data_IF_763480257778
#
_entry.id   IF_763480257778
#
_cell.length_a   1.000
_cell.length_b   1.000
_cell.length_c   1.000
_cell.angle_alpha   90.00
_cell.angle_beta   90.00
_cell.angle_gamma   90.00
#
_symmetry.space_group_name_H-M   'P 1'
#
loop_
_entity.id
_entity.type
_entity.pdbx_description
1 polymer ?
#
# COMPACT_ATOMS: atom_id res chain seq x y z
N UNK A 1 6.38 -17.55 -7.79
CA UNK A 1 5.18 -16.50 -7.44
C UNK A 1 5.70 -16.22 -6.18
N UNK A 2 5.37 -17.02 -4.89
CA UNK A 2 5.34 -16.80 -3.19
C UNK A 2 7.06 -16.74 -2.84
N UNK A 3 8.39 -16.79 -3.35
CA UNK A 3 9.55 -17.00 -3.14
C UNK A 3 9.80 -15.11 -3.99
N UNK A 4 8.94 -14.70 -4.64
CA UNK A 4 9.31 -13.38 -5.48
C UNK A 4 8.16 -12.62 -5.11
N UNK A 5 7.10 -12.80 -4.34
CA UNK A 5 6.60 -11.83 -3.81
C UNK A 5 6.29 -11.77 -2.44
N UNK A 6 6.79 -12.54 -1.85
CA UNK A 6 6.89 -12.56 -0.33
C UNK A 6 7.89 -12.53 0.55
N UNK A 7 9.40 -13.11 0.48
CA UNK A 7 10.20 -12.67 1.23
C UNK A 7 10.85 -11.45 1.01
N UNK A 8 11.26 -10.94 0.14
CA UNK A 8 12.14 -9.91 -0.32
C UNK A 8 11.68 -8.53 0.05
N UNK A 9 11.28 -8.66 1.30
CA UNK A 9 11.29 -7.11 1.59
C UNK A 9 12.07 -7.32 3.35
N UNK A 10 11.64 -5.93 4.26
CA UNK A 10 12.80 -6.04 5.23
C UNK A 10 11.88 -6.69 6.34
N UNK A 11 10.80 -7.07 6.04
CA UNK A 11 10.19 -7.98 6.91
C UNK A 11 9.89 -7.54 8.02
N UNK A 12 9.85 -6.06 8.45
CA UNK A 12 9.93 -5.55 9.47
C UNK A 12 8.27 -5.04 10.22
N UNK A 13 6.74 -5.88 9.72
CA UNK A 13 6.15 -5.98 10.02
C UNK A 13 5.83 -7.57 10.55
N UNK A 14 6.54 -8.70 9.87
CA UNK A 14 6.18 -9.90 10.50
C UNK A 14 7.29 -10.24 11.72
N UNK A 15 8.52 -9.64 11.48
CA UNK A 15 9.29 -9.71 12.80
C UNK A 15 8.80 -8.56 13.42
N UNK A 16 8.01 -7.82 14.04
CA UNK A 16 7.45 -7.11 14.66
C UNK A 16 6.82 -7.95 15.68
N UNK A 17 5.57 -9.10 15.01
CA UNK A 17 4.98 -10.01 15.74
C UNK A 17 5.92 -10.61 17.03
N UNK A 18 6.99 -11.02 16.72
CA UNK A 18 8.08 -11.69 17.27
C UNK A 18 8.26 -10.71 18.41
N UNK A 19 8.73 -9.32 18.08
CA UNK A 19 9.59 -8.78 18.96
C UNK A 19 8.21 -8.36 20.19
N UNK A 20 7.43 -8.35 19.56
CA UNK A 20 6.13 -7.77 20.44
C UNK A 20 5.82 -8.97 21.81
N UNK A 21 5.40 -10.06 20.96
CA UNK A 21 5.40 -11.02 21.89
C UNK A 21 6.71 -11.64 22.55
N UNK A 22 7.22 -11.40 22.23
CA UNK A 22 9.05 -11.50 23.09
C UNK A 22 8.51 -10.30 24.62
N UNK A 23 8.02 -9.09 24.01
CA UNK A 23 8.52 -8.35 25.30
C UNK A 23 6.95 -8.21 25.78
N UNK A 24 6.08 -8.83 25.73
CA UNK A 24 4.93 -9.37 26.29
C UNK A 24 5.36 -10.46 27.29
N UNK A 25 5.94 -11.17 26.99
CA UNK A 25 6.94 -12.17 28.24
C UNK A 25 7.71 -11.71 28.98
N UNK A 26 8.22 -10.90 28.66
CA UNK A 26 9.52 -10.27 29.84
C UNK A 26 10.50 -10.89 29.72
N UNK A 27 11.15 -11.10 30.64
CA UNK A 27 12.28 -12.02 31.09
C UNK A 27 12.50 -13.15 30.52
N UNK A 28 10.84 -14.13 30.30
CA UNK A 28 11.30 -15.41 30.08
C UNK A 28 11.11 -15.65 28.77
N UNK A 29 12.14 -17.10 28.82
CA UNK A 29 12.34 -17.71 27.40
C UNK A 29 11.83 -18.27 26.36
N UNK A 30 11.31 -17.59 25.55
CA UNK A 30 10.52 -18.59 24.72
C UNK A 30 10.78 -19.71 23.96
N UNK A 31 10.03 -20.24 24.35
CA UNK A 31 9.70 -21.36 23.51
C UNK A 31 9.99 -21.71 22.13
N UNK A 32 10.00 -22.71 21.44
CA UNK A 32 10.68 -23.23 19.97
C UNK A 32 8.62 -22.99 19.61
N UNK A 33 7.86 -23.62 19.93
CA UNK A 33 6.42 -23.04 19.66
C UNK A 33 6.05 -21.94 19.60
N UNK A 34 6.17 -21.27 20.65
CA UNK A 34 5.88 -19.78 20.83
C UNK A 34 6.65 -19.35 19.76
N UNK A 35 8.06 -19.32 19.23
CA UNK A 35 8.54 -18.56 18.27
C UNK A 35 7.97 -18.73 16.64
N UNK A 36 7.70 -20.39 16.81
CA UNK A 36 7.06 -20.47 15.56
C UNK A 36 6.16 -20.38 15.25
N UNK A 37 5.14 -19.90 15.91
CA UNK A 37 3.92 -19.76 16.34
C UNK A 37 3.66 -17.70 15.57
N UNK A 38 4.40 -17.23 16.65
CA UNK A 38 4.63 -15.34 16.53
C UNK A 38 4.98 -15.47 14.90
N UNK A 39 6.56 -16.39 14.67
CA UNK A 39 6.75 -16.15 12.99
C UNK A 39 5.63 -16.89 12.18
N UNK A 40 4.86 -17.35 12.50
CA UNK A 40 3.55 -18.24 11.21
C UNK A 40 2.58 -16.78 11.03
N UNK A 41 2.49 -16.19 12.47
CA UNK A 41 1.71 -15.04 12.37
C UNK A 41 2.23 -13.99 11.55
N UNK A 42 3.50 -13.17 11.91
CA UNK A 42 4.41 -12.74 11.19
C UNK A 42 4.30 -12.93 9.92
N UNK A 43 4.01 -14.03 9.39
CA UNK A 43 4.17 -14.34 7.85
C UNK A 43 3.11 -14.12 7.04
N UNK A 44 1.88 -14.50 7.98
CA UNK A 44 0.70 -14.09 7.64
C UNK A 44 0.16 -12.79 7.42
N UNK A 45 0.98 -12.04 8.22
CA UNK A 45 0.93 -9.91 7.87
C UNK A 45 1.82 -9.97 7.00
N UNK A 46 2.96 -10.75 6.22
CA UNK A 46 3.78 -10.53 5.36
C UNK A 46 3.27 -10.94 3.56
N UNK A 47 2.48 -11.82 4.08
CA UNK A 47 1.58 -12.40 3.08
C UNK A 47 0.11 -11.61 2.61
N UNK A 48 -0.17 -10.89 3.73
CA UNK A 48 -1.43 -10.02 3.25
C UNK A 48 -0.84 -8.36 2.72
N UNK A 49 0.25 -8.48 3.04
CA UNK A 49 1.17 -7.24 2.52
C UNK A 49 1.82 -7.70 0.91
N UNK A 50 1.90 -8.85 0.80
CA UNK A 50 2.91 -9.31 -0.82
C UNK A 50 1.25 -9.20 -1.55
N UNK A 51 0.29 -9.62 -1.11
CA UNK A 51 -1.65 -9.94 -2.08
C UNK A 51 -1.86 -8.25 -2.27
N UNK A 52 -1.48 -7.28 -1.22
CA UNK A 52 -2.13 -5.68 -1.62
C UNK A 52 -1.01 -5.06 -2.63
N UNK A 53 0.34 -5.50 -2.24
CA UNK A 53 1.58 -4.69 -3.05
C UNK A 53 1.75 -5.56 -4.55
N UNK A 54 1.16 -6.76 -4.56
CA UNK A 54 0.67 -7.43 -5.96
C UNK A 54 -0.18 -6.48 -6.73
N UNK A 55 -1.63 -6.65 -6.19
CA UNK A 55 -2.54 -5.62 -6.85
C UNK A 55 -2.10 -3.96 -7.26
N UNK A 56 -2.08 -3.12 -5.87
CA UNK A 56 -1.41 -2.08 -6.04
C UNK A 56 -0.36 -1.52 -6.86
N UNK A 57 0.92 -2.51 -7.14
CA UNK A 57 1.24 -2.42 -8.48
C UNK A 57 1.06 -2.60 -9.73
N UNK A 58 -0.41 -3.14 -9.82
CA UNK A 58 -1.15 -3.08 -11.45
C UNK A 58 -2.12 -2.04 -11.51
N UNK A 59 -2.62 -1.78 -10.15
CA UNK A 59 -3.52 -0.64 -10.38
C UNK A 59 -2.82 1.06 -10.51
N UNK A 60 -1.36 1.01 -9.73
CA UNK A 60 -0.61 2.38 -9.96
C UNK A 60 0.00 2.11 -11.12
N UNK A 61 0.29 1.07 -11.93
CA UNK A 61 0.96 0.37 -13.30
C UNK A 61 2.40 0.64 -13.12
N UNK A 62 2.83 0.35 -11.79
CA UNK A 62 4.02 0.39 -11.40
C UNK A 62 5.19 -0.42 -12.28
N UNK A 63 6.59 -0.36 -12.44
CA UNK A 63 7.42 -1.32 -12.73
C UNK A 63 8.27 -2.11 -12.36
N UNK A 64 8.94 -1.42 -10.60
CA UNK A 64 9.80 -2.03 -10.25
C UNK A 64 9.07 -2.18 -8.74
N UNK A 65 9.43 -3.06 -8.12
CA UNK A 65 9.40 -3.64 -6.41
C UNK A 65 10.35 -4.02 -5.67
N UNK A 66 11.29 -3.56 -4.94
CA UNK A 66 11.66 -4.69 -3.89
C UNK A 66 12.95 -4.54 -4.79
N UNK A 67 13.63 -3.83 -6.00
CA UNK A 67 14.83 -4.05 -6.77
C UNK A 67 14.41 -4.64 -8.20
N UNK A 68 13.49 -5.22 -7.91
CA UNK A 68 13.06 -6.34 -9.28
C UNK A 68 11.72 -5.63 -9.89
N UNK A 69 11.41 -6.16 -11.41
CA UNK A 69 10.42 -5.88 -11.57
C UNK A 69 9.10 -6.44 -11.08
N UNK A 70 7.78 -5.59 -10.83
CA UNK A 70 6.34 -6.17 -10.20
C UNK A 70 5.97 -7.29 -11.04
N UNK A 71 5.20 -8.20 -10.27
CA UNK A 71 5.46 -9.84 -10.62
C UNK A 71 4.70 -9.63 -11.95
N UNK A 72 3.07 -8.30 -12.47
CA UNK A 72 2.37 -8.43 -13.29
C UNK A 72 3.62 -7.99 -14.78
N UNK A 73 4.32 -7.31 -14.85
CA UNK A 73 5.67 -6.98 -15.66
C UNK A 73 6.39 -7.98 -16.17
N UNK A 74 6.39 -9.14 -15.34
CA UNK A 74 7.34 -10.55 -16.03
C UNK A 74 6.68 -10.80 -16.81
N UNK A 75 7.15 -10.87 -18.07
CA UNK A 75 6.68 -11.64 -19.70
C UNK A 75 5.62 -12.84 -19.81
N UNK A 76 6.02 -13.42 -18.70
CA UNK A 76 5.07 -15.13 -18.37
C UNK A 76 4.06 -14.96 -17.71
N UNK A 77 3.78 -13.89 -16.80
CA UNK A 77 2.61 -13.79 -15.85
C UNK A 77 2.01 -12.54 -16.35
N UNK A 78 2.30 -11.10 -16.42
CA UNK A 78 1.12 -10.43 -17.12
C UNK A 78 -0.05 -10.43 -15.93
N UNK A 79 -1.46 -10.31 -16.57
CA UNK A 79 -2.57 -10.37 -15.49
C UNK A 79 -3.02 -11.71 -14.52
N UNK A 80 -2.00 -12.52 -15.08
CA UNK A 80 -2.19 -13.77 -14.43
C UNK A 80 -2.16 -13.27 -12.87
N UNK A 81 -0.96 -12.09 -12.48
CA UNK A 81 -0.53 -11.46 -10.88
C UNK A 81 -1.93 -10.77 -10.66
N UNK A 82 -3.36 -11.15 -10.90
CA UNK A 82 -4.64 -10.42 -9.88
C UNK A 82 -5.07 -11.62 -9.58
N UNK A 83 -4.85 -13.06 -10.30
CA UNK A 83 -5.28 -14.31 -9.29
C UNK A 83 -4.27 -14.65 -8.44
N UNK A 84 -2.89 -14.35 -9.00
CA UNK A 84 -1.85 -14.62 -8.08
C UNK A 84 -1.95 -14.00 -6.86
N UNK A 85 -2.50 -13.07 -6.69
CA UNK A 85 -2.51 -12.09 -5.58
C UNK A 85 -4.10 -12.60 -4.36
N UNK A 86 -4.79 -13.07 -5.08
CA UNK A 86 -6.26 -13.81 -5.07
C UNK A 86 -5.16 -15.07 -3.71
N UNK A 87 -4.40 -15.60 -4.19
CA UNK A 87 -3.84 -17.14 -4.06
C UNK A 87 -2.57 -16.43 -2.60
N UNK A 88 -2.62 -15.64 -2.48
CA UNK A 88 -1.71 -14.85 -1.77
C UNK A 88 -2.35 -14.95 -0.44
N UNK A 89 -3.68 -13.99 -0.60
CA UNK A 89 -4.40 -13.95 0.21
C UNK A 89 -5.22 -14.83 1.17
N UNK A 90 -5.14 -16.25 0.37
CA UNK A 90 -5.94 -17.56 0.84
C UNK A 90 -5.09 -18.19 1.28
N UNK A 91 -3.66 -17.44 1.17
CA UNK A 91 -2.41 -18.58 2.10
C UNK A 91 -2.69 -18.35 3.57
N UNK A 92 -3.73 -16.80 4.12
CA UNK A 92 -3.60 -16.36 5.22
C UNK A 92 -4.66 -17.86 5.75
N UNK A 93 -5.87 -17.78 5.93
CA UNK A 93 -6.70 -18.86 6.28
C UNK A 93 -6.15 -19.86 6.08
N UNK A 94 -4.82 -20.11 5.69
CA UNK A 94 -4.55 -21.85 5.38
C UNK A 94 -3.51 -22.23 6.18
N UNK A 95 -2.61 -21.11 6.84
CA UNK A 95 -1.81 -20.99 7.88
C UNK A 95 -2.39 -20.78 8.95
N UNK A 96 -3.11 -19.88 9.34
CA UNK A 96 -4.41 -19.68 10.34
C UNK A 96 -5.37 -20.94 10.93
N UNK A 97 -5.14 -21.78 9.77
CA UNK A 97 -5.97 -23.06 10.44
C UNK A 97 -5.31 -24.66 10.44
N UNK A 98 -3.96 -24.04 10.15
CA UNK A 98 -3.07 -25.32 10.19
C UNK A 98 -2.80 -25.27 11.58
N UNK A 99 -2.36 -24.12 11.52
CA UNK A 99 -1.77 -23.82 13.22
C UNK A 99 -2.25 -23.40 14.21
N UNK A 100 -3.44 -22.66 14.14
CA UNK A 100 -4.01 -21.94 14.92
C UNK A 100 -5.51 -22.67 15.80
N UNK A 101 -6.06 -23.37 14.70
CA UNK A 101 -7.30 -24.11 14.86
C UNK A 101 -7.82 -24.99 16.36
N UNK A 102 -6.93 -24.84 16.91
CA UNK A 102 -6.43 -25.62 18.12
C UNK A 102 -6.44 -24.45 19.70
N UNK A 103 -6.11 -23.45 19.03
CA UNK A 103 -5.81 -22.46 19.96
C UNK A 103 -7.24 -21.40 20.34
N UNK A 104 -7.40 -21.28 21.35
CA UNK A 104 -8.70 -20.46 21.89
C UNK A 104 -8.67 -19.17 21.15
N UNK A 105 -8.04 -18.68 21.17
CA UNK A 105 -7.99 -17.36 20.49
C UNK A 105 -8.34 -17.57 18.94
N UNK A 106 -8.12 -18.70 17.81
CA UNK A 106 -8.70 -18.92 16.63
C UNK A 106 -9.48 -18.16 15.60
N UNK A 107 -10.56 -17.86 16.28
CA UNK A 107 -11.81 -17.37 15.63
C UNK A 107 -11.48 -15.67 15.75
N UNK A 108 -10.74 -15.17 16.64
CA UNK A 108 -10.32 -13.95 17.21
C UNK A 108 -9.14 -13.49 15.88
N UNK A 109 -8.25 -14.79 15.50
CA UNK A 109 -7.38 -14.25 14.78
C UNK A 109 -8.07 -14.05 13.21
N UNK A 110 -9.31 -15.15 13.17
CA UNK A 110 -9.60 -15.21 11.76
C UNK A 110 -10.35 -13.42 11.36
N UNK A 111 -10.98 -13.21 12.27
CA UNK A 111 -11.63 -12.20 12.19
C UNK A 111 -10.76 -10.51 12.43
N UNK A 112 -9.63 -10.48 13.12
CA UNK A 112 -8.55 -9.84 13.26
C UNK A 112 -8.29 -9.55 11.48
N UNK A 113 -7.73 -10.63 10.62
CA UNK A 113 -7.03 -11.00 9.84
C UNK A 113 -8.23 -9.95 8.70
N UNK A 114 -9.72 -10.81 9.07
CA UNK A 114 -10.77 -10.13 8.13
C UNK A 114 -10.58 -8.63 8.37
N UNK A 115 -11.26 -8.39 9.32
CA UNK A 115 -11.27 -7.15 9.55
C UNK A 115 -9.98 -6.13 9.03
N UNK A 116 -9.19 -6.30 9.49
CA UNK A 116 -7.74 -5.28 9.17
C UNK A 116 -7.41 -5.79 7.39
N UNK A 117 -7.88 -6.72 6.62
CA UNK A 117 -7.94 -6.83 5.28
C UNK A 117 -8.93 -5.87 4.26
N UNK A 118 -9.97 -6.08 5.17
CA UNK A 118 -11.38 -4.93 5.06
C UNK A 118 -11.08 -3.39 4.87
N UNK A 119 -10.68 -2.90 6.08
CA UNK A 119 -10.23 -1.93 6.55
C UNK A 119 -8.90 -1.39 5.24
N UNK A 120 -8.25 -2.34 4.95
CA UNK A 120 -6.62 -1.76 4.20
C UNK A 120 -7.48 -1.67 2.83
N UNK A 121 -8.52 -2.84 1.71
CA UNK A 121 -8.99 -2.50 0.88
C UNK A 121 -10.48 -1.54 1.01
N UNK A 122 -10.37 -0.78 1.65
CA UNK A 122 -11.44 0.61 2.06
C UNK A 122 -10.64 1.83 1.82
N UNK A 123 -9.48 1.74 2.49
CA UNK A 123 -8.42 2.53 2.48
C UNK A 123 -7.98 2.37 1.07
N UNK A 124 -7.58 1.49 0.34
CA UNK A 124 -7.32 1.74 -0.95
C UNK A 124 -8.18 1.87 -1.51
N UNK A 125 -9.46 1.77 -1.39
CA UNK A 125 -11.08 2.26 -2.13
C UNK A 125 -11.09 3.81 -2.27
N UNK A 126 -10.41 4.38 -1.05
CA UNK A 126 -10.60 5.92 -0.60
C UNK A 126 -9.27 6.67 -1.51
N UNK A 127 -8.55 5.79 -1.59
CA UNK A 127 -7.30 6.24 -2.33
C UNK A 127 -7.65 6.74 -3.86
N UNK A 128 -8.13 5.05 -4.30
CA UNK A 128 -8.31 5.40 -5.55
C UNK A 128 -9.53 6.12 -6.15
N UNK A 129 -10.41 6.28 -5.38
CA UNK A 129 -11.56 7.11 -5.88
C UNK A 129 -11.34 8.48 -5.63
N UNK A 130 -10.41 9.05 -4.70
CA UNK A 130 -10.00 10.53 -4.51
C UNK A 130 -8.35 10.63 -5.58
N UNK A 131 -8.40 10.14 -6.18
CA UNK A 131 -6.91 9.93 -7.08
C UNK A 131 -7.52 9.76 -8.62
N UNK A 132 -8.20 8.91 -8.63
CA UNK A 132 -8.37 8.65 -10.20
C UNK A 132 -10.00 8.95 -10.87
N UNK A 133 -10.95 9.07 -9.80
CA UNK A 133 -12.44 9.10 -9.83
C UNK A 133 -12.71 10.71 -10.62
N UNK A 134 -13.68 10.83 -11.35
CA UNK A 134 -13.56 12.20 -12.04
C UNK A 134 -12.31 13.65 -12.69
N UNK A 135 -12.31 14.76 -12.97
CA UNK A 135 -11.75 15.50 -12.88
C UNK A 135 -10.12 15.38 -12.08
N UNK A 136 -9.08 15.75 -12.75
CA UNK A 136 -7.87 15.76 -11.60
C UNK A 136 -7.84 17.43 -10.93
N UNK A 137 -8.71 17.36 -9.56
CA UNK A 137 -8.76 18.59 -9.07
C UNK A 137 -8.49 18.30 -7.29
N UNK A 138 -7.06 19.18 -7.31
CA UNK A 138 -6.31 19.47 -5.79
C UNK A 138 -7.48 19.74 -4.80
N UNK A 139 -8.78 21.05 -5.31
CA UNK A 139 -9.61 20.93 -4.27
C UNK A 139 -9.77 19.61 -3.51
N UNK A 140 -10.00 18.61 -3.90
CA UNK A 140 -10.43 17.64 -3.27
C UNK A 140 -9.85 16.94 -2.32
N UNK A 141 -7.81 17.59 -2.37
CA UNK A 141 -7.43 17.12 -1.33
C UNK A 141 -7.40 17.90 0.34
N UNK A 142 -7.54 16.87 0.85
CA UNK A 142 -7.16 17.54 2.06
C UNK A 142 -6.69 16.93 3.27
N UNK A 143 -6.53 17.30 4.30
CA UNK A 143 -5.63 16.47 5.38
C UNK A 143 -6.37 15.59 6.36
N UNK A 144 -7.78 15.91 6.53
CA UNK A 144 -8.97 14.92 6.95
C UNK A 144 -9.07 13.86 5.88
N UNK A 145 -8.89 13.86 4.44
CA UNK A 145 -9.23 13.25 3.65
C UNK A 145 -7.63 11.98 3.27
N UNK A 146 -6.38 13.02 3.14
CA UNK A 146 -5.38 12.55 3.59
C UNK A 146 -4.74 11.05 4.58
N UNK A 147 -5.57 11.82 6.00
CA UNK A 147 -5.48 11.27 7.37
C UNK A 147 -6.28 9.74 7.04
N UNK A 148 -7.82 9.88 6.43
CA UNK A 148 -8.39 8.79 6.58
C UNK A 148 -7.52 7.65 5.30
N UNK A 149 -7.55 8.38 4.42
CA UNK A 149 -6.48 7.22 3.67
C UNK A 149 -5.53 6.22 4.30
N UNK A 150 -4.39 7.54 4.86
CA UNK A 150 -3.66 6.67 5.78
C UNK A 150 -3.88 5.99 6.90
N UNK A 151 -5.15 6.16 7.78
CA UNK A 151 -5.15 5.23 8.76
C UNK A 151 -5.43 4.01 7.86
N UNK A 152 -6.58 4.06 7.11
CA UNK A 152 -7.41 2.59 6.56
C UNK A 152 -6.01 2.37 5.58
N UNK A 153 -5.82 2.25 4.56
CA UNK A 153 -4.55 2.12 3.75
C UNK A 153 -3.39 1.41 4.32
N UNK A 154 -2.69 1.63 5.45
CA UNK A 154 -1.76 1.71 5.66
C UNK A 154 -2.27 1.34 7.48
N UNK A 155 -2.25 1.96 8.21
CA UNK A 155 -2.05 2.02 10.20
C UNK A 155 -2.35 0.70 10.29
N UNK A 156 -3.40 0.48 10.19
CA UNK A 156 -4.04 -1.01 10.40
C UNK A 156 -3.14 -2.30 10.66
N UNK A 157 -2.89 -2.44 8.92
CA UNK A 157 -2.10 -3.68 8.72
C UNK A 157 -0.67 -3.48 8.92
N UNK A 158 -0.28 -2.05 9.43
CA UNK A 158 1.29 -2.18 9.23
C UNK A 158 1.67 -1.98 10.84
N UNK A 159 0.83 -1.85 11.94
CA UNK A 159 0.80 -1.39 12.93
C UNK A 159 0.40 -1.57 13.95
N UNK A 160 -1.06 -1.78 14.04
CA UNK A 160 -1.98 -2.12 15.08
C UNK A 160 -2.18 -4.21 15.11
N UNK A 161 -2.22 -4.78 13.43
CA UNK A 161 -2.21 -6.39 13.68
C UNK A 161 -0.78 -6.85 14.40
N UNK A 162 0.04 -6.50 13.90
CA UNK A 162 1.34 -7.07 14.24
C UNK A 162 1.50 -7.56 16.21
N UNK A 163 0.76 -5.96 17.02
CA UNK A 163 1.02 -6.21 18.26
C UNK A 163 -0.57 -7.04 18.72
N UNK A 164 -1.55 -6.71 17.48
CA UNK A 164 -2.67 -7.36 18.18
C UNK A 164 -2.51 -9.07 18.05
N UNK A 165 -1.72 -9.37 17.05
CA UNK A 165 -1.77 -11.02 16.67
C UNK A 165 -0.61 -11.32 18.06
N UNK A 166 0.34 -10.49 18.63
CA UNK A 166 1.16 -11.28 19.91
C UNK A 166 -0.30 -10.90 20.96
N UNK A 167 -0.82 -10.00 20.98
CA UNK A 167 -1.61 -9.68 22.21
C UNK A 167 -2.60 -11.09 22.39
N UNK A 168 -2.90 -11.54 20.93
CA UNK A 168 -3.79 -12.81 21.20
C UNK A 168 -3.27 -13.64 21.41
N UNK A 169 -1.73 -13.88 20.94
CA UNK A 169 -0.74 -15.11 21.24
C UNK A 169 -0.81 -15.09 22.98
N UNK A 170 -0.65 -13.85 23.59
CA UNK A 170 -0.42 -14.24 24.67
C UNK A 170 -1.74 -14.18 25.77
N UNK A 171 -2.53 -14.28 24.86
CA UNK A 171 -3.79 -14.36 25.79
C UNK A 171 -4.79 -13.60 26.29
N UNK A 172 -4.34 -12.13 25.69
CA UNK A 172 -5.21 -10.78 25.85
C UNK A 172 -6.75 -10.83 25.00
N UNK A 173 -7.53 -10.29 25.69
CA UNK A 173 -8.86 -9.78 24.86
C UNK A 173 -8.31 -8.41 23.79
N UNK A 174 -8.54 -8.50 22.96
CA UNK A 174 -8.56 -7.11 22.22
C UNK A 174 -9.32 -6.03 22.31
N UNK A 175 -10.74 -6.63 22.87
CA UNK A 175 -11.28 -4.93 23.11
C UNK A 175 -11.07 -4.43 24.57
N UNK A 176 -10.43 -5.00 25.94
CA UNK A 176 -9.52 -4.28 26.74
C UNK A 176 -8.13 -3.47 26.13
N UNK A 177 -8.22 -3.39 25.16
CA UNK A 177 -6.57 -3.04 24.66
C UNK A 177 -6.74 -1.59 23.40
N UNK A 178 -8.40 -1.09 23.58
CA UNK A 178 -8.62 -0.12 22.71
C UNK A 178 -7.67 1.30 22.20
N UNK A 179 -7.05 1.49 23.34
CA UNK A 179 -6.09 2.61 23.64
C UNK A 179 -4.57 2.18 22.53
N UNK A 180 -4.73 0.86 23.20
CA UNK A 180 -3.37 0.02 22.30
C UNK A 180 -3.57 0.43 20.60
N UNK A 181 -4.62 0.13 20.55
CA UNK A 181 -4.92 0.45 18.82
C UNK A 181 -4.76 2.12 18.31
N UNK A 182 -5.44 3.01 19.67
CA UNK A 182 -5.19 4.22 19.06
C UNK A 182 -3.71 4.85 18.73
N UNK A 183 -3.01 4.15 19.82
CA UNK A 183 -1.09 5.01 19.87
C UNK A 183 -1.24 4.43 18.49
N UNK A 184 -1.20 2.88 18.32
CA UNK A 184 -0.62 2.35 16.86
C UNK A 184 -1.31 2.86 15.60
N UNK A 185 -2.18 3.06 15.78
CA UNK A 185 -2.80 3.70 14.40
C UNK A 185 -2.39 5.30 14.15
N UNK A 186 -2.00 5.92 15.32
CA UNK A 186 -1.46 7.25 15.31
C UNK A 186 0.06 7.24 14.45
N UNK A 187 1.07 6.01 15.10
CA UNK A 187 2.05 5.78 14.63
C UNK A 187 2.48 5.68 13.35
N UNK A 188 1.44 4.55 12.63
CA UNK A 188 1.15 4.66 11.48
C UNK A 188 1.01 5.14 10.78
N UNK A 189 0.09 6.54 10.82
CA UNK A 189 -0.37 8.09 10.21
C UNK A 189 1.11 8.63 10.28
N UNK A 190 1.87 8.71 11.49
CA UNK A 190 3.23 9.16 11.47
C UNK A 190 3.98 9.18 10.25
N UNK A 191 4.12 7.45 10.14
CA UNK A 191 5.33 6.66 9.39
C UNK A 191 4.77 7.13 7.86
N UNK A 192 2.92 7.15 8.02
CA UNK A 192 3.20 7.21 6.10
C UNK A 192 3.35 8.54 5.71
N UNK A 193 3.12 9.68 6.86
CA UNK A 193 3.68 11.16 6.55
C UNK A 193 5.45 11.23 6.13
N UNK A 194 6.34 10.39 7.11
CA UNK A 194 7.79 10.13 6.45
C UNK A 194 7.59 9.57 4.73
N UNK A 195 6.80 8.49 4.82
CA UNK A 195 7.01 8.07 3.18
C UNK A 195 6.97 8.99 2.45
N UNK A 196 5.95 9.63 2.46
CA UNK A 196 5.03 10.92 1.61
C UNK A 196 6.63 11.69 1.10
N UNK A 197 7.06 12.66 2.67
CA UNK A 197 8.37 13.07 2.38
C UNK A 197 9.60 12.49 2.15
N UNK A 198 9.67 11.09 2.19
CA UNK A 198 10.97 10.85 1.73
C UNK A 198 10.97 10.30 -0.31
N UNK A 199 9.52 10.40 -0.24
CA UNK A 199 9.46 9.87 -2.00
C UNK A 199 9.72 10.92 -1.96
N UNK A 200 9.26 12.47 -1.71
CA UNK A 200 9.82 13.55 -2.64
C UNK A 200 11.25 14.39 -2.25
N UNK A 201 11.69 14.04 -1.20
CA UNK A 201 13.26 14.23 -0.46
C UNK A 201 14.09 13.56 -0.50
N UNK A 202 13.64 12.17 -0.39
CA UNK A 202 14.47 10.63 0.00
C UNK A 202 15.82 10.57 -1.28
N UNK A 203 16.62 10.18 -0.83
CA UNK A 203 17.80 9.87 -2.05
C UNK A 203 17.31 8.47 -2.78
N UNK A 204 17.33 8.55 -3.98
CA UNK A 204 16.71 7.63 -4.48
C UNK A 204 17.32 5.88 -4.46
N UNK A 205 18.37 5.73 -4.13
CA UNK A 205 19.43 4.55 -3.41
C UNK A 205 19.24 4.20 -2.01
N UNK A 206 18.75 4.89 -1.54
CA UNK A 206 18.10 4.60 0.01
C UNK A 206 16.46 4.52 0.54
N UNK A 207 15.56 4.92 -0.66
CA UNK A 207 13.97 4.83 -0.54
C UNK A 207 13.94 3.35 -1.76
N UNK A 208 14.99 3.22 -2.58
CA UNK A 208 14.53 1.49 -3.31
C UNK A 208 13.40 1.98 -4.21
N UNK A 209 12.71 3.10 -4.50
CA UNK A 209 11.41 3.07 -5.36
C UNK A 209 11.85 4.41 -6.40
N UNK A 210 11.18 4.80 -7.42
CA UNK A 210 11.35 6.21 -7.88
C UNK A 210 10.11 6.60 -7.49
N UNK A 211 11.09 8.29 -7.96
CA UNK A 211 9.72 9.11 -6.56
C UNK A 211 8.46 9.06 -7.89
N UNK A 212 7.49 9.34 -7.25
CA UNK A 212 6.00 9.35 -8.34
C UNK A 212 4.98 9.94 -7.58
N UNK A 213 4.70 10.44 -6.41
CA UNK A 213 3.47 10.83 -5.89
C UNK A 213 3.47 12.04 -6.42
N UNK A 214 4.19 12.74 -6.77
CA UNK A 214 4.10 13.63 -7.65
C UNK A 214 3.09 13.55 -9.46
N UNK A 215 3.83 12.56 -9.94
CA UNK A 215 3.29 12.48 -11.95
C UNK A 215 2.52 11.52 -11.59
N UNK A 216 2.13 10.89 -10.40
CA UNK A 216 1.04 9.84 -10.23
C UNK A 216 -0.09 10.67 -9.66
N UNK A 217 0.19 12.36 -9.00
CA UNK A 217 -0.96 12.73 -8.52
C UNK A 217 -1.87 12.48 -7.54
N UNK A 218 -0.84 11.41 -6.43
CA UNK A 218 -1.46 11.29 -5.16
C UNK A 218 -1.75 12.45 -4.18
N UNK A 219 -2.81 11.78 -2.92
CA UNK A 219 -2.93 12.75 -2.33
C UNK A 219 -1.96 12.63 -1.12
N UNK A 220 -0.80 13.20 -1.25
CA UNK A 220 0.53 12.78 -0.57
C UNK A 220 0.37 14.37 0.66
N UNK A 221 0.81 14.03 1.80
CA UNK A 221 1.23 14.94 3.02
C UNK A 221 1.64 16.44 2.41
N UNK A 222 2.62 16.39 1.43
CA UNK A 222 3.51 17.24 1.02
C UNK A 222 1.90 18.13 0.43
N UNK A 223 1.54 17.53 -0.72
CA UNK A 223 0.42 18.47 -1.66
C UNK A 223 -0.75 18.62 -0.63
N UNK A 224 -1.28 18.09 0.22
CA UNK A 224 -2.08 18.65 1.74
C UNK A 224 -1.74 19.76 1.92
N UNK A 225 -0.30 19.65 3.00
CA UNK A 225 -0.13 20.97 3.56
C UNK A 225 0.18 22.06 2.71
N UNK A 226 1.17 21.84 1.33
CA UNK A 226 1.49 22.81 0.45
C UNK A 226 0.08 24.06 0.18
N UNK A 227 -1.28 22.96 -0.22
CA UNK A 227 -2.44 23.80 -0.59
C UNK A 227 -3.02 24.29 0.57
N UNK A 228 -2.59 23.77 2.40
CA UNK A 228 -3.25 24.45 3.66
C UNK A 228 -2.81 25.75 3.99
N UNK A 229 -1.22 26.19 3.50
CA UNK A 229 0.24 27.20 3.76
C UNK A 229 -0.33 28.29 2.46
N UNK A 230 -0.69 27.98 1.26
CA UNK A 230 -0.41 28.40 0.07
C UNK A 230 -0.97 29.50 -0.07
N UNK A 231 -1.35 30.58 -0.12
CA UNK A 231 -1.95 32.12 -0.73
C UNK A 231 -2.60 31.76 -2.87
N UNK A 232 -3.55 32.43 -3.05
CA UNK A 232 -4.27 31.93 -4.06
C UNK A 232 -3.09 32.12 -5.33
N UNK A 233 -2.23 32.24 -5.07
CA UNK A 233 -1.28 32.77 -6.58
C UNK A 233 -0.72 31.31 -6.20
N UNK A 234 0.49 30.89 -5.44
CA UNK A 234 0.63 29.70 -5.24
C UNK A 234 -0.23 28.62 -5.58
N UNK A 235 -1.45 28.87 -5.40
CA UNK A 235 -2.58 27.34 -5.63
C UNK A 235 -2.84 27.38 -6.69
N UNK A 236 -3.03 28.60 -7.25
CA UNK A 236 -2.70 28.72 -8.84
C UNK A 236 -1.50 28.00 -9.38
N UNK A 237 -0.78 28.09 -8.86
CA UNK A 237 0.86 28.18 -9.72
C UNK A 237 0.63 26.51 -9.65
N UNK A 238 0.48 25.49 -8.31
CA UNK A 238 0.09 24.27 -8.37
C UNK A 238 -1.01 23.69 -9.33
N UNK A 239 -2.20 23.98 -9.13
CA UNK A 239 -2.79 23.72 -10.24
C UNK A 239 -1.98 23.35 -11.80
N UNK A 240 -1.33 24.99 -12.07
CA UNK A 240 -1.00 25.05 -13.62
C UNK A 240 0.33 23.97 -13.85
N UNK A 241 1.36 23.53 -12.36
CA UNK A 241 2.35 23.23 -12.97
C UNK A 241 1.58 21.19 -13.24
N UNK A 242 0.78 20.73 -12.85
CA UNK A 242 0.26 19.71 -12.73
C UNK A 242 -0.26 19.79 -14.18
N UNK A 243 -1.19 20.43 -14.91
CA UNK A 243 -1.53 21.24 -16.11
C UNK A 243 -0.57 21.25 -17.25
N UNK A 244 0.43 22.18 -17.25
CA UNK A 244 1.66 22.15 -17.88
C UNK A 244 2.15 20.45 -18.02
N UNK A 245 2.26 20.25 -16.80
CA UNK A 245 3.10 18.80 -17.01
C UNK A 245 1.84 17.57 -17.74
N UNK A 246 1.14 17.73 -17.48
CA UNK A 246 0.28 16.82 -18.25
C UNK A 246 0.26 17.19 -19.87
N UNK A 247 0.17 18.62 -19.72
CA UNK A 247 -0.03 18.65 -21.66
C UNK A 247 1.38 18.55 -22.08
N UNK A 248 2.67 18.70 -21.75
CA UNK A 248 4.29 18.36 -22.23
C UNK A 248 4.29 16.65 -22.37
N UNK A 249 3.34 16.35 -21.11
CA UNK A 249 3.90 14.59 -21.45
C UNK A 249 2.65 14.08 -22.43
N UNK A 250 1.49 14.30 -22.94
CA UNK A 250 0.38 14.35 -23.79
C UNK A 250 1.69 14.76 -25.51
N UNK A 251 1.80 15.93 -25.82
CA UNK A 251 2.76 16.83 -26.70
C UNK A 251 3.63 15.59 -27.37
N UNK A 252 4.61 15.31 -26.39
CA UNK A 252 5.88 13.97 -26.12
C UNK A 252 4.84 12.77 -26.56
N UNK A 253 3.87 12.44 -26.07
CA UNK A 253 3.41 10.81 -26.43
C UNK A 253 2.84 11.24 -28.00
N UNK A 254 1.90 11.93 -27.95
CA UNK A 254 1.74 12.29 -29.43
C UNK A 254 2.57 12.24 -30.49
N UNK A 255 3.68 12.78 -30.50
CA UNK A 255 5.10 12.84 -31.35
C UNK A 255 5.65 10.95 -30.85
N UNK A 256 5.50 11.00 -30.31
CA UNK A 256 6.28 9.42 -30.08
C UNK A 256 5.33 8.60 -30.60
N UNK A 257 4.15 8.80 -31.29
CA UNK A 257 2.90 7.77 -31.86
C UNK A 257 3.21 7.90 -32.96
N UNK A 258 3.29 8.97 -33.23
CA UNK A 258 3.69 9.83 -34.83
C UNK A 258 4.67 9.16 -35.64
N UNK A 259 6.00 8.62 -34.71
CA UNK A 259 6.76 8.00 -35.32
C UNK A 259 7.16 6.71 -35.80
N UNK A 260 6.10 6.32 -35.37
CA UNK A 260 5.97 4.62 -35.15
C UNK A 260 5.57 3.98 -36.78
N UNK A 261 5.82 3.47 -37.03
CA UNK A 261 5.93 3.19 -38.90
C UNK A 261 4.98 2.44 -38.98
N UNK A 262 4.11 1.77 -38.40
CA UNK A 262 2.55 1.37 -38.55
C UNK A 262 1.37 2.26 -38.55
N UNK A 263 0.57 2.46 -39.02
CA UNK A 263 -0.91 3.35 -39.05
C UNK A 263 -1.79 2.70 -37.86
N UNK A 264 -1.76 1.39 -38.24
CA UNK A 264 -2.70 0.84 -37.71
C UNK A 264 -2.40 0.69 -35.51
N UNK A 265 -1.30 0.63 -35.54
CA UNK A 265 -0.98 0.73 -34.37
C UNK A 265 -0.87 1.91 -34.04
N UNK A 266 -0.50 3.19 -34.97
CA UNK A 266 -0.34 4.76 -34.18
C UNK A 266 -2.52 5.04 -34.06
N UNK A 267 -2.85 4.52 -35.09
CA UNK A 267 -4.56 4.93 -34.80
C UNK A 267 -4.82 4.02 -33.29
N UNK A 268 -4.33 2.57 -32.77
CA UNK A 268 -4.99 2.42 -31.56
C UNK A 268 -4.28 3.29 -30.86
N UNK A 269 -2.97 3.33 -30.43
CA UNK A 269 -2.63 4.19 -29.60
C UNK A 269 -2.54 5.45 -29.36
N UNK A 270 -3.26 6.76 -30.30
CA UNK A 270 -3.62 7.55 -30.70
C UNK A 270 -5.72 7.42 -29.69
N UNK A 271 -6.32 6.40 -30.41
CA UNK A 271 -7.52 6.33 -29.24
C UNK A 271 -7.20 5.56 -27.80
N UNK A 272 -6.44 5.05 -27.55
CA UNK A 272 -5.96 4.97 -26.09
C UNK A 272 -5.69 6.15 -25.56
N UNK A 273 -4.66 7.07 -25.72
CA UNK A 273 -4.28 8.54 -25.61
C UNK A 273 -5.36 9.16 -25.38
N UNK A 274 -5.85 9.44 -26.52
CA UNK A 274 -7.27 10.06 -26.16
C UNK A 274 -8.16 10.05 -25.19
N UNK A 275 -8.57 8.70 -24.88
CA UNK A 275 -9.53 8.11 -23.42
C UNK A 275 -8.64 8.22 -22.34
N UNK A 276 -7.12 8.67 -21.99
CA UNK A 276 -6.15 9.43 -20.93
C UNK A 276 -6.48 10.85 -20.65
N UNK A 277 -6.18 11.37 -21.60
CA UNK A 277 -5.67 12.59 -21.80
C UNK A 277 -6.68 13.62 -21.39
N UNK A 278 -6.50 14.50 -20.24
CA UNK A 278 -7.27 15.45 -19.63
C UNK A 278 -8.68 15.04 -19.43
N UNK A 279 -8.78 13.67 -18.68
CA UNK A 279 -10.14 12.65 -18.78
C UNK A 279 -11.06 13.73 -17.85
N UNK A 280 -12.10 14.40 -18.73
CA UNK A 280 -13.76 14.60 -17.84
C UNK A 280 -14.69 13.63 -18.10
N UNK A 281 -14.70 13.06 -17.14
CA UNK A 281 -16.03 12.24 -17.50
C UNK A 281 -17.27 12.74 -16.33
#
# INVERSE_FOLDING_TARGET
MLDYNVPGGKLNRGLSVVDSYKLLKGEEELTEDEVFLACALGWCIEWLQAYFLVLDDIMDESHTRRGQPCWFRLPKVGMIAVNDGVVLRNHIPRILKKHFRSKSYYVDLLDLFNEVEFQTASGQMIDLITTLVGEKDLSKYSLSIHRRIVQYKTAYYSFYIPVACALLMFGENLDDHVQVKDVLVEMGIYYQVQDDYLDCFGAPEVVGKIRSDIEDFKCSWLVVKALELANEEQKKLLNGVFEDYENKTHEKLVKSIETHPSNAVQAVLKSFLGKIYKRQK
#
